data_IF_908487131051
#
_entry.id   IF_908487131051
#
_cell.length_a   1.000
_cell.length_b   1.000
_cell.length_c   1.000
_cell.angle_alpha   90.00
_cell.angle_beta   90.00
_cell.angle_gamma   90.00
#
_symmetry.space_group_name_H-M   'P 1'
#
loop_
_entity.id
_entity.type
_entity.pdbx_description
1 polymer ?
#
# COMPACT_ATOMS: atom_id res chain seq x y z
N UNK A 1 -11.97 -31.26 15.55
CA UNK A 1 -10.89 -31.61 14.64
C UNK A 1 -10.58 -31.01 13.24
N UNK A 2 -10.22 -29.71 12.58
CA UNK A 2 -9.06 -29.05 13.44
C UNK A 2 -9.28 -27.82 14.08
N UNK A 3 -8.32 -27.50 14.49
CA UNK A 3 -7.58 -26.18 15.27
C UNK A 3 -7.51 -24.84 14.68
N UNK A 4 -8.44 -24.43 13.94
CA UNK A 4 -7.86 -22.68 13.41
C UNK A 4 -6.93 -22.10 14.73
N UNK A 5 -5.91 -22.54 14.95
CA UNK A 5 -5.04 -22.06 15.59
C UNK A 5 -5.14 -20.12 14.81
N UNK A 6 -5.85 -19.12 15.72
CA UNK A 6 -5.47 -17.86 15.64
C UNK A 6 -4.12 -17.81 14.60
N UNK A 7 -4.38 -17.42 13.38
CA UNK A 7 -3.38 -17.09 12.35
C UNK A 7 -2.85 -15.35 12.74
N UNK A 8 -2.31 -15.15 14.09
CA UNK A 8 -1.90 -13.96 14.55
C UNK A 8 -0.62 -13.66 13.53
N UNK A 9 -1.08 -12.50 12.42
CA UNK A 9 0.07 -12.42 11.27
C UNK A 9 0.80 -11.49 12.30
N UNK A 10 1.82 -12.05 12.33
CA UNK A 10 3.00 -11.35 13.10
C UNK A 10 3.49 -10.02 13.08
N UNK A 11 3.41 -8.77 13.52
CA UNK A 11 3.47 -7.63 13.62
C UNK A 11 5.09 -7.28 12.30
N UNK A 12 4.55 -6.04 11.50
CA UNK A 12 5.24 -5.73 10.30
C UNK A 12 6.42 -4.75 11.22
N UNK A 13 7.88 -5.66 11.08
CA UNK A 13 9.28 -4.85 12.27
C UNK A 13 9.40 -4.18 11.13
N UNK A 14 9.82 -3.15 10.74
CA UNK A 14 10.74 -1.69 9.93
C UNK A 14 11.14 -1.53 10.75
N UNK A 15 12.63 -1.21 10.12
CA UNK A 15 13.55 -0.01 10.67
C UNK A 15 13.76 1.14 9.59
N UNK A 16 13.90 2.55 10.59
CA UNK A 16 13.58 3.09 9.73
C UNK A 16 14.92 4.42 10.87
N UNK A 17 14.95 5.24 9.95
CA UNK A 17 15.90 6.45 10.91
C UNK A 17 15.28 7.17 11.24
N UNK A 18 15.93 7.55 12.55
CA UNK A 18 14.94 8.61 14.05
C UNK A 18 14.55 9.68 13.41
N UNK A 19 14.95 10.21 12.34
CA UNK A 19 14.39 11.73 11.13
C UNK A 19 12.76 11.09 10.85
N UNK A 20 12.73 10.39 10.42
CA UNK A 20 12.40 9.33 9.59
C UNK A 20 10.70 9.44 10.46
N UNK A 21 10.59 8.61 11.71
CA UNK A 21 10.24 8.13 12.71
C UNK A 21 9.59 9.51 13.51
N UNK A 22 10.36 10.45 13.49
CA UNK A 22 9.93 12.14 14.43
C UNK A 22 8.81 12.89 13.17
N UNK A 23 9.01 12.89 12.02
CA UNK A 23 8.09 13.18 10.74
C UNK A 23 6.57 12.33 11.00
N UNK A 24 6.62 11.04 10.87
CA UNK A 24 5.92 10.34 11.27
C UNK A 24 4.79 10.47 12.62
N UNK A 25 5.32 10.19 13.45
CA UNK A 25 5.07 10.72 14.59
C UNK A 25 4.34 12.43 15.03
N UNK A 26 4.61 13.16 14.43
CA UNK A 26 4.56 14.01 14.24
C UNK A 26 2.82 14.10 12.90
N UNK A 27 3.15 13.51 12.26
CA UNK A 27 1.97 13.59 10.85
C UNK A 27 1.04 12.56 11.92
N UNK A 28 0.95 11.04 12.29
CA UNK A 28 -0.05 11.00 13.32
C UNK A 28 -0.24 11.76 14.35
N UNK A 29 0.18 12.19 14.63
CA UNK A 29 -0.46 13.36 16.32
C UNK A 29 -1.53 14.55 15.40
N UNK A 30 -1.25 15.01 14.49
CA UNK A 30 -1.72 16.30 13.06
C UNK A 30 -2.92 15.64 12.58
N UNK A 31 -3.02 13.92 12.77
CA UNK A 31 -4.52 12.86 11.86
C UNK A 31 -5.24 12.56 13.45
N UNK A 32 -4.53 12.65 14.48
CA UNK A 32 -5.23 11.71 15.74
C UNK A 32 -4.93 10.87 15.93
N UNK A 33 -4.06 9.98 15.20
CA UNK A 33 -4.00 8.22 14.91
C UNK A 33 -2.86 8.14 15.74
N UNK A 34 -2.87 6.85 16.01
CA UNK A 34 -1.77 6.13 16.58
C UNK A 34 -0.28 5.94 16.03
N UNK A 35 0.92 5.79 15.62
CA UNK A 35 1.61 5.90 14.84
C UNK A 35 1.58 4.38 13.97
N UNK A 36 1.09 3.27 14.57
CA UNK A 36 1.21 2.19 13.98
C UNK A 36 0.08 1.90 12.70
N UNK A 37 -1.48 2.95 13.08
CA UNK A 37 -2.32 3.29 12.04
C UNK A 37 -2.23 4.05 11.41
N UNK A 38 -1.62 4.92 11.14
CA UNK A 38 -1.03 6.32 10.21
C UNK A 38 0.19 5.68 9.21
N UNK A 39 1.12 4.72 9.58
CA UNK A 39 1.71 3.71 9.11
C UNK A 39 0.87 2.68 8.38
N UNK A 40 0.19 1.60 9.14
CA UNK A 40 -1.08 0.99 8.09
C UNK A 40 -1.54 1.80 7.45
N UNK A 41 -2.16 2.79 7.32
CA UNK A 41 -2.89 3.20 6.00
C UNK A 41 -2.43 3.76 5.30
N UNK A 42 -1.59 4.48 5.57
CA UNK A 42 -0.73 4.83 4.60
C UNK A 42 0.34 4.03 3.83
N UNK A 43 0.79 2.73 4.32
CA UNK A 43 1.34 1.69 3.37
C UNK A 43 0.10 0.51 2.52
N UNK A 44 -1.00 0.60 3.14
CA UNK A 44 -2.40 0.17 2.39
C UNK A 44 -2.54 0.85 1.34
N UNK A 45 -3.01 2.06 1.27
CA UNK A 45 -3.19 3.22 0.17
C UNK A 45 -1.74 3.02 -0.64
N UNK A 46 -0.62 3.05 -0.50
CA UNK A 46 0.39 3.07 -1.65
C UNK A 46 -0.04 1.67 -1.88
N UNK A 47 0.15 0.68 -1.62
CA UNK A 47 -0.25 -0.78 -2.09
C UNK A 47 -1.48 -0.78 -2.92
N UNK A 48 -2.45 -0.16 -2.86
CA UNK A 48 -3.31 0.12 -3.67
C UNK A 48 -3.12 0.73 -4.63
N UNK A 49 -2.40 1.78 -4.71
CA UNK A 49 -1.92 3.15 -5.88
C UNK A 49 -0.97 1.97 -6.49
N UNK A 50 0.01 1.21 -6.13
CA UNK A 50 0.83 0.51 -6.90
C UNK A 50 0.26 -0.37 -7.87
N UNK A 51 -0.62 -1.06 -7.14
CA UNK A 51 -1.54 -2.24 -8.51
C UNK A 51 -2.22 -1.39 -9.14
N UNK A 52 -2.93 -0.31 -8.94
CA UNK A 52 -3.77 0.39 -10.12
C UNK A 52 -2.81 0.73 -10.62
N UNK A 53 -1.56 1.50 -10.95
CA UNK A 53 -1.08 2.09 -11.79
C UNK A 53 -0.16 0.60 -12.53
N UNK A 54 -0.20 -0.29 -11.78
CA UNK A 54 0.32 -1.50 -12.90
C UNK A 54 -0.89 -2.10 -13.43
N UNK A 55 -2.39 -1.94 -13.00
CA UNK A 55 -2.83 -2.18 -14.20
C UNK A 55 -3.27 -1.21 -15.08
N UNK A 56 -3.28 0.16 -14.97
CA UNK A 56 -3.14 1.27 -16.11
C UNK A 56 -2.03 0.79 -17.13
N UNK A 57 -1.04 0.80 -16.56
CA UNK A 57 0.23 0.11 -17.39
C UNK A 57 0.02 -0.99 -18.39
N UNK A 58 -0.57 -2.18 -17.77
CA UNK A 58 -1.19 -3.40 -18.82
C UNK A 58 -1.99 -2.81 -19.21
N UNK A 59 -3.42 -2.33 -19.20
CA UNK A 59 -4.00 -1.87 -19.75
C UNK A 59 -3.90 -0.73 -21.25
N UNK A 60 -3.03 -0.12 -20.84
CA UNK A 60 -2.12 0.43 -22.06
C UNK A 60 -1.79 -0.09 -23.36
N UNK A 61 -0.92 -1.20 -22.45
CA UNK A 61 -0.16 -2.53 -23.31
C UNK A 61 -0.97 -3.04 -24.07
N UNK A 62 -2.16 -3.53 -23.80
CA UNK A 62 -3.54 -4.43 -24.03
C UNK A 62 -4.28 -3.26 -25.43
N UNK A 63 -4.80 -2.32 -25.08
CA UNK A 63 -5.33 -1.02 -25.80
C UNK A 63 -4.33 -0.34 -27.02
N UNK A 64 -3.20 -0.55 -27.25
CA UNK A 64 -2.31 -0.31 -28.28
C UNK A 64 -2.83 -1.22 -29.22
N UNK A 65 -3.23 -2.71 -29.46
CA UNK A 65 -3.18 -4.00 -30.14
C UNK A 65 -4.51 -3.68 -30.93
N UNK A 66 -5.55 -3.16 -30.55
CA UNK A 66 -6.73 -2.92 -31.53
C UNK A 66 -7.21 -1.15 -31.83
N UNK A 67 -6.12 -0.70 -32.08
CA UNK A 67 -6.77 0.13 -33.75
C UNK A 67 -6.30 -0.35 -34.43
N UNK A 68 -7.22 -1.08 -35.33
CA UNK A 68 -7.62 -1.49 -36.68
C UNK A 68 -7.50 -0.11 -37.23
N UNK A 69 -6.63 0.34 -37.88
CA UNK A 69 -7.02 1.32 -39.19
C UNK A 69 -7.66 1.12 -40.21
N UNK A 70 -9.03 0.86 -40.72
CA UNK A 70 -10.38 1.26 -41.62
C UNK A 70 -9.82 2.11 -42.67
N UNK A 71 -9.22 1.95 -43.74
CA UNK A 71 -8.86 2.64 -44.15
C UNK A 71 -9.79 1.67 -45.75
#
# INVERSE_FOLDING_TARGET
>A
MNTSAEMKTPPLNIRIKAEQRNLIEQAAQATDKTVSDFVRDAALQHAQDALLDRTHLLLDERGMARVHPSA
#
